data_IF_325139271465
#
_entry.id   IF_325139271465
#
_cell.length_a   1.000
_cell.length_b   1.000
_cell.length_c   1.000
_cell.angle_alpha   90.00
_cell.angle_beta   90.00
_cell.angle_gamma   90.00
#
_symmetry.space_group_name_H-M   'P 1'
#
loop_
_entity.id
_entity.type
_entity.pdbx_description
1 polymer ?
#
# COMPACT_ATOMS: atom_id res chain seq x y z
N UNK A 1 4.72 15.24 -13.39
CA UNK A 1 6.31 15.21 -12.77
C UNK A 1 6.94 14.21 -13.63
N UNK A 2 7.60 14.72 -14.52
CA UNK A 2 8.87 14.18 -14.92
C UNK A 2 9.57 13.98 -14.47
N UNK A 3 10.73 12.53 -13.71
CA UNK A 3 11.56 12.53 -13.65
C UNK A 3 12.36 12.10 -15.01
N UNK A 4 13.34 13.23 -14.81
CA UNK A 4 14.70 12.73 -15.99
C UNK A 4 15.80 12.33 -14.89
N UNK A 5 16.26 11.06 -14.95
CA UNK A 5 17.91 10.91 -15.41
C UNK A 5 18.66 11.53 -16.03
N UNK A 6 19.24 12.38 -16.18
CA UNK A 6 20.14 12.94 -17.32
C UNK A 6 21.85 12.96 -16.60
N UNK A 7 22.63 11.89 -17.27
CA UNK A 7 24.17 11.85 -16.56
C UNK A 7 25.09 13.39 -17.58
N UNK A 8 25.37 13.85 -16.61
CA UNK A 8 25.99 14.47 -17.84
C UNK A 8 27.59 14.10 -16.92
N UNK A 9 28.32 14.32 -18.04
CA UNK A 9 29.61 13.91 -18.04
C UNK A 9 30.70 14.96 -17.23
N UNK A 10 31.11 14.75 -16.33
CA UNK A 10 31.39 15.66 -15.24
C UNK A 10 33.28 14.49 -15.58
N UNK A 11 34.15 15.11 -16.91
CA UNK A 11 35.35 14.45 -16.86
C UNK A 11 35.63 13.05 -17.81
N UNK A 12 36.41 12.16 -17.39
CA UNK A 12 37.16 11.50 -18.25
C UNK A 12 36.65 10.08 -18.16
N UNK A 13 35.37 9.46 -17.76
CA UNK A 13 34.65 8.81 -17.04
C UNK A 13 33.44 8.61 -18.25
N UNK A 14 33.46 7.56 -18.87
CA UNK A 14 32.64 6.93 -20.09
C UNK A 14 31.47 6.28 -19.31
N UNK A 15 29.86 6.96 -20.19
CA UNK A 15 28.38 6.02 -19.09
C UNK A 15 28.84 5.02 -20.10
N UNK A 16 28.51 3.84 -19.11
CA UNK A 16 28.55 2.11 -19.80
C UNK A 16 27.05 2.09 -19.95
N UNK A 17 25.96 2.94 -19.08
CA UNK A 17 24.60 2.57 -19.82
C UNK A 17 23.39 3.68 -18.99
N UNK A 18 22.50 3.53 -19.56
CA UNK A 18 21.39 4.45 -18.58
C UNK A 18 19.71 3.71 -19.42
N UNK A 19 18.80 3.96 -18.09
CA UNK A 19 17.74 3.70 -18.21
C UNK A 19 16.75 4.70 -17.69
N UNK A 20 15.54 5.09 -18.61
CA UNK A 20 14.40 5.83 -18.61
C UNK A 20 13.21 4.87 -18.12
N UNK A 21 12.43 4.86 -17.36
CA UNK A 21 10.91 4.50 -16.89
C UNK A 21 10.27 5.37 -16.37
N UNK A 22 9.07 5.75 -17.37
CA UNK A 22 8.12 6.53 -17.05
C UNK A 22 6.66 5.73 -16.19
N UNK A 23 6.65 5.97 -15.14
CA UNK A 23 5.25 5.25 -14.57
C UNK A 23 4.32 6.13 -14.04
N UNK A 24 2.84 5.84 -15.29
CA UNK A 24 1.92 6.25 -14.58
C UNK A 24 1.75 6.38 -13.12
N UNK A 25 0.81 7.62 -12.77
CA UNK A 25 0.41 7.44 -11.85
C UNK A 25 1.21 6.47 -10.28
N UNK A 26 2.76 7.13 -10.38
CA UNK A 26 3.48 6.76 -9.18
C UNK A 26 3.08 7.12 -7.84
N UNK A 27 2.73 8.15 -7.96
CA UNK A 27 2.08 9.07 -6.35
C UNK A 27 0.93 9.17 -6.81
N UNK A 28 0.62 9.01 -5.48
CA UNK A 28 -1.02 9.92 -4.81
C UNK A 28 -0.62 11.06 -5.04
N UNK A 29 -1.36 12.20 -5.55
CA UNK A 29 -1.58 13.75 -5.64
C UNK A 29 -2.47 13.95 -4.18
N UNK A 30 -1.97 14.94 -3.56
CA UNK A 30 -2.93 15.42 -2.93
C UNK A 30 -3.35 16.79 -2.58
N UNK A 31 -4.08 16.80 -3.79
CA UNK A 31 -3.97 18.35 -4.30
C UNK A 31 -5.64 18.36 -5.23
N UNK A 32 -6.51 19.45 -5.75
CA UNK A 32 -7.62 19.55 -5.63
C UNK A 32 -8.88 18.79 -5.16
N UNK A 33 -9.33 18.01 -5.34
CA UNK A 33 -10.64 17.59 -4.27
C UNK A 33 -10.33 16.29 -3.51
N UNK A 34 -8.86 16.09 -2.89
CA UNK A 34 -8.67 15.23 -2.49
C UNK A 34 -8.68 15.06 -0.71
N UNK A 35 -9.70 16.74 -0.09
CA UNK A 35 -9.97 16.79 0.40
C UNK A 35 -11.71 16.43 0.38
N UNK A 36 -12.49 15.54 -0.22
CA UNK A 36 -13.44 14.55 -0.68
C UNK A 36 -13.38 13.39 -0.61
N UNK A 37 -11.67 12.85 -0.26
CA UNK A 37 -11.40 11.38 -0.20
C UNK A 37 -12.62 10.52 0.96
N UNK A 38 -13.07 10.82 1.60
CA UNK A 38 -13.63 10.43 3.11
C UNK A 38 -14.90 10.23 1.97
N UNK A 39 -15.41 11.03 1.35
CA UNK A 39 -16.90 11.02 0.59
C UNK A 39 -16.79 9.74 -0.66
N UNK A 40 -15.65 9.31 -1.43
CA UNK A 40 -15.65 8.70 -1.65
C UNK A 40 -14.80 7.06 -1.59
N UNK A 41 -14.39 7.40 0.04
CA UNK A 41 -13.51 5.67 0.97
C UNK A 41 -15.35 5.60 1.22
N UNK A 42 -16.39 6.58 1.92
CA UNK A 42 -17.58 5.70 2.22
C UNK A 42 -18.37 5.35 0.98
N UNK A 43 -18.74 6.11 0.01
CA UNK A 43 -19.22 5.08 -0.89
C UNK A 43 -18.97 3.66 -1.46
N UNK A 44 -17.16 3.45 -1.81
CA UNK A 44 -16.77 2.23 -2.05
C UNK A 44 -16.97 1.45 -1.38
N UNK A 45 -16.99 2.42 0.55
CA UNK A 45 -17.27 0.59 1.45
C UNK A 45 -18.89 0.16 0.92
N UNK A 46 -19.40 0.77 0.56
CA UNK A 46 -21.01 0.35 -0.13
C UNK A 46 -20.96 -1.26 -0.84
N UNK A 47 -19.71 -1.13 -1.32
CA UNK A 47 -19.53 -2.41 -2.18
C UNK A 47 -19.00 -3.55 -1.62
N UNK A 48 -19.62 -4.62 -0.90
CA UNK A 48 -19.57 -5.46 -0.09
C UNK A 48 -18.04 -6.43 -0.70
N UNK A 49 -18.10 -6.59 -1.86
CA UNK A 49 -17.10 -7.56 -2.54
C UNK A 49 -15.99 -6.64 -3.11
N UNK A 50 -15.82 -5.30 -2.77
CA UNK A 50 -14.41 -4.21 -3.06
C UNK A 50 -13.58 -3.72 -2.33
N UNK A 51 -12.25 -4.46 -2.68
CA UNK A 51 -10.97 -4.21 -1.24
C UNK A 51 -10.57 -3.31 -1.95
N UNK A 52 -9.92 -1.83 -1.55
CA UNK A 52 -9.09 -0.95 -2.27
C UNK A 52 -7.90 -1.15 -1.33
N UNK A 53 -6.59 -1.48 -1.64
CA UNK A 53 -5.41 -1.96 -1.15
C UNK A 53 -4.42 -1.44 -1.75
N UNK A 54 -3.17 -1.15 -1.21
CA UNK A 54 -1.77 -0.65 -1.74
C UNK A 54 -2.01 0.77 -1.54
N UNK A 55 -0.32 1.40 -2.20
CA UNK A 55 -0.79 2.60 -2.57
C UNK A 55 -1.87 3.86 -3.38
N UNK A 56 -2.07 3.34 -4.95
CA UNK A 56 -3.39 3.90 -5.44
C UNK A 56 -4.55 3.69 -5.16
N UNK A 57 -4.85 1.96 -4.65
CA UNK A 57 -5.97 1.81 -3.98
C UNK A 57 -6.74 2.36 -3.06
N UNK A 58 -5.66 3.00 -1.62
CA UNK A 58 -5.85 3.72 -0.94
C UNK A 58 -5.81 5.09 -1.60
N UNK A 59 -5.25 5.71 -2.13
CA UNK A 59 -5.24 6.88 -2.66
C UNK A 59 -3.91 7.34 -1.85
N UNK A 60 -2.95 6.58 -0.92
CA UNK A 60 -1.88 7.05 -0.27
C UNK A 60 -0.61 7.12 -0.69
N UNK A 61 0.14 7.84 0.33
CA UNK A 61 1.89 6.95 -0.01
C UNK A 61 2.09 6.20 1.05
N UNK A 62 2.08 5.25 0.43
CA UNK A 62 2.73 3.90 1.26
C UNK A 62 3.83 3.40 0.91
N UNK A 63 5.24 2.98 1.48
CA UNK A 63 6.05 2.02 1.53
C UNK A 63 5.10 0.45 0.45
N UNK A 64 6.27 -0.25 0.19
CA UNK A 64 6.35 -1.22 -0.38
C UNK A 64 5.60 -2.63 0.44
N UNK A 65 6.06 -2.46 2.38
CA UNK A 65 5.58 -3.47 2.79
C UNK A 65 4.28 -3.10 3.75
N UNK A 66 3.52 -1.73 3.59
CA UNK A 66 2.69 -1.04 4.25
C UNK A 66 1.08 -1.47 2.80
N UNK A 67 1.90 -1.53 1.25
CA UNK A 67 1.30 -1.76 0.72
C UNK A 67 0.64 -3.50 0.32
N UNK A 68 1.86 -4.28 0.52
CA UNK A 68 1.62 -5.56 0.72
C UNK A 68 0.67 -5.94 2.39
N UNK A 69 0.68 -5.15 3.75
CA UNK A 69 0.12 -5.36 4.61
C UNK A 69 -1.73 -5.38 4.15
N UNK A 70 -1.67 -4.47 3.38
CA UNK A 70 -2.92 -4.20 2.82
C UNK A 70 -3.47 -5.55 2.35
N UNK A 71 -3.10 -5.93 1.46
CA UNK A 71 -3.51 -7.19 0.68
C UNK A 71 -3.49 -8.49 1.77
N UNK A 72 -2.87 -8.87 2.39
CA UNK A 72 -2.84 -9.63 3.92
C UNK A 72 -4.71 -9.42 4.60
N UNK A 73 -4.73 -7.93 4.89
CA UNK A 73 -5.90 -7.85 5.40
C UNK A 73 -6.89 -7.88 4.55
N UNK A 74 -7.10 -7.13 3.52
CA UNK A 74 -8.36 -8.00 2.48
C UNK A 74 -8.33 -9.70 2.29
N UNK A 75 -7.39 -10.18 2.50
CA UNK A 75 -7.59 -11.59 2.24
C UNK A 75 -7.98 -12.19 3.70
N UNK A 76 -7.67 -11.68 5.17
CA UNK A 76 -8.01 -12.58 6.46
C UNK A 76 -9.26 -12.10 6.60
N UNK A 77 -9.86 -10.20 5.86
CA UNK A 77 -11.32 -10.26 5.66
C UNK A 77 -12.29 -11.48 5.37
N UNK A 78 -11.80 -11.57 3.95
CA UNK A 78 -12.51 -12.64 2.96
C UNK A 78 -12.98 -13.84 3.34
N UNK A 79 -11.89 -13.93 4.15
CA UNK A 79 -11.62 -15.60 4.98
C UNK A 79 -12.38 -16.12 5.94
N UNK A 80 -12.47 -14.53 6.28
CA UNK A 80 -13.80 -14.64 7.69
C UNK A 80 -14.96 -14.10 7.26
N UNK A 81 -15.31 -14.32 5.93
CA UNK A 81 -16.59 -12.96 5.08
C UNK A 81 -17.04 -12.26 5.65
N UNK A 82 -16.08 -11.19 6.37
CA UNK A 82 -16.42 -10.31 6.68
C UNK A 82 -16.00 -8.80 5.52
N UNK A 83 -16.84 -8.06 5.35
CA UNK A 83 -16.93 -6.69 4.60
C UNK A 83 -16.37 -5.26 5.40
N UNK A 84 -16.28 -5.66 6.95
CA UNK A 84 -15.95 -4.40 7.15
C UNK A 84 -14.07 -4.28 7.13
N UNK A 85 -14.43 -3.22 5.85
CA UNK A 85 -13.09 -2.29 5.76
C UNK A 85 -11.71 -1.62 6.46
N UNK A 86 -12.51 -0.93 8.01
CA UNK A 86 -11.91 -0.28 8.31
C UNK A 86 -10.58 0.07 8.71
N UNK A 87 -10.16 -1.17 8.60
CA UNK A 87 -8.59 -2.03 9.49
C UNK A 87 -7.99 -1.39 7.93
N UNK A 88 -8.40 -1.88 6.88
CA UNK A 88 -7.59 -1.50 5.42
C UNK A 88 -7.30 -0.07 5.23
N UNK A 89 -8.12 0.82 5.28
CA UNK A 89 -8.23 2.36 5.67
C UNK A 89 -7.01 2.85 6.73
N UNK A 90 -6.82 2.57 7.79
CA UNK A 90 -6.12 2.15 8.88
C UNK A 90 -4.67 1.75 8.53
N UNK A 91 -4.89 1.42 7.66
CA UNK A 91 -2.50 0.72 7.74
C UNK A 91 -1.98 2.04 6.69
N UNK A 92 -1.39 2.84 7.92
CA UNK A 92 0.00 3.47 7.93
C UNK A 92 -0.55 5.08 8.30
N UNK A 93 -1.83 5.00 9.07
CA UNK A 93 -2.50 6.21 10.19
C UNK A 93 -1.22 6.16 11.04
N UNK A 94 -0.78 5.54 12.00
CA UNK A 94 -0.13 5.57 12.76
C UNK A 94 1.45 5.90 12.45
N UNK A 95 2.13 7.07 12.82
CA UNK A 95 3.83 7.53 12.60
C UNK A 95 4.40 7.17 13.70
N UNK A 96 3.90 6.20 14.16
CA UNK A 96 4.76 5.62 15.61
C UNK A 96 5.16 4.76 15.47
N UNK A 97 6.24 3.86 15.67
CA UNK A 97 6.93 2.95 15.88
C UNK A 97 6.42 2.63 17.24
N UNK A 98 5.21 1.31 17.12
CA UNK A 98 5.15 0.52 18.07
C UNK A 98 4.49 -0.58 17.40
N UNK A 99 5.36 -1.57 17.09
CA UNK A 99 5.01 -3.18 16.81
C UNK A 99 4.06 -3.43 17.65
N UNK A 100 2.70 -3.04 18.19
CA UNK A 100 1.55 -3.17 18.18
C UNK A 100 0.98 -4.60 17.17
N UNK A 101 1.34 -6.05 17.29
CA UNK A 101 0.60 -6.61 16.22
C UNK A 101 -0.40 -6.11 15.61
N UNK A 102 -0.04 -5.47 14.69
CA UNK A 102 -1.71 -5.43 13.42
C UNK A 102 -2.37 -6.57 13.55
N UNK A 103 -3.20 -7.45 13.92
CA UNK A 103 -3.62 -8.32 14.00
C UNK A 103 -5.31 -8.10 13.16
N UNK A 104 -5.21 -8.23 11.65
CA UNK A 104 -6.23 -8.03 10.61
C UNK A 104 -7.52 -8.58 11.12
N UNK A 105 -7.56 -9.82 12.38
CA UNK A 105 -8.41 -10.48 12.78
C UNK A 105 -6.96 -11.31 14.48
N UNK A 106 -8.54 -11.80 15.07
CA UNK A 106 -7.61 -12.10 16.19
C UNK A 106 -8.18 -13.63 15.50
N UNK A 107 -7.03 -14.56 14.87
CA UNK A 107 -7.29 -15.54 14.31
C UNK A 107 -6.11 -16.06 15.28
N UNK A 108 -7.43 -17.15 16.56
CA UNK A 108 -6.58 -18.58 16.87
C UNK A 108 -5.26 -19.25 16.39
N UNK A 109 -4.33 -19.25 17.70
CA UNK A 109 -2.95 -19.49 17.28
C UNK A 109 -2.80 -20.98 16.59
N UNK A 110 -2.33 -20.43 15.19
CA UNK A 110 -2.28 -21.44 14.25
C UNK A 110 -0.27 -21.86 14.98
N UNK A 111 -0.30 -22.83 15.81
CA UNK A 111 1.18 -23.72 16.10
C UNK A 111 1.91 -24.03 15.09
N UNK A 112 3.18 -23.75 15.26
CA UNK A 112 4.18 -23.56 14.40
C UNK A 112 4.84 -25.21 15.34
N UNK A 113 4.34 -26.40 14.63
CA UNK A 113 4.70 -27.52 14.72
C UNK A 113 4.83 -28.03 13.16
N UNK A 114 5.91 -27.64 12.50
CA UNK A 114 6.47 -29.12 11.32
C UNK A 114 7.84 -28.25 11.30
N UNK A 115 8.91 -29.19 11.50
CA UNK A 115 10.26 -28.78 11.34
C UNK A 115 10.75 -29.00 9.56
N UNK A 116 11.46 -28.26 8.85
CA UNK A 116 12.27 -28.27 8.03
C UNK A 116 12.69 -29.39 7.42
N UNK A 117 11.84 -29.94 6.46
CA UNK A 117 13.20 -31.03 5.33
C UNK A 117 14.67 -30.01 4.81
#
# INVERSE_FOLDING_TARGET
MTAYVINYRFGFLEILDFHIEKVKKAYPAYFGTYDRMGELTAWLNKIENLFCIGRNGQHRYNNMDHSMMTAFCAVDLLLAGSADKEHIWSVNTEKAYHEKKINCLKTTTFSSEKPCL
#
